data_IF_534262548697
#
_entry.id   IF_534262548697
#
_cell.length_a   1.000
_cell.length_b   1.000
_cell.length_c   1.000
_cell.angle_alpha   90.00
_cell.angle_beta   90.00
_cell.angle_gamma   90.00
#
_symmetry.space_group_name_H-M   'P 1'
#
loop_
_entity.id
_entity.type
_entity.pdbx_description
1 polymer ?
#
# COMPACT_ATOMS: atom_id res chain seq x y z
N UNK A 1 -1.20 13.97 -9.20
CA UNK A 1 -0.27 13.11 -9.18
C UNK A 1 -0.11 11.79 -9.88
N UNK A 2 0.66 11.02 -10.51
CA UNK A 2 0.36 9.39 -10.98
C UNK A 2 0.08 9.10 -10.27
N UNK A 3 0.56 8.84 -8.48
CA UNK A 3 0.21 7.80 -8.01
C UNK A 3 -1.63 7.73 -7.60
N UNK A 4 -2.00 9.07 -7.66
CA UNK A 4 -3.69 9.34 -7.89
C UNK A 4 -4.34 8.56 -8.75
N UNK A 5 -3.76 9.09 -9.74
CA UNK A 5 -4.00 8.26 -11.19
C UNK A 5 -4.34 6.10 -11.31
N UNK A 6 -3.07 5.86 -10.73
CA UNK A 6 -3.20 4.40 -9.96
C UNK A 6 -3.81 4.14 -9.76
N UNK A 7 -4.34 4.82 -8.32
CA UNK A 7 -5.14 3.95 -7.35
C UNK A 7 -6.56 4.13 -7.78
N UNK A 8 -7.17 5.37 -8.76
CA UNK A 8 -8.49 5.35 -9.30
C UNK A 8 -8.55 4.34 -10.41
N UNK A 9 -7.60 4.20 -10.78
CA UNK A 9 -8.04 2.91 -12.31
C UNK A 9 -7.93 1.65 -11.40
N UNK A 10 -7.39 1.41 -10.49
CA UNK A 10 -7.56 0.68 -9.41
C UNK A 10 -9.28 0.44 -8.85
N UNK A 11 -9.85 1.25 -8.57
CA UNK A 11 -10.99 1.70 -7.91
C UNK A 11 -11.74 1.51 -8.48
N UNK A 12 -12.00 2.47 -9.80
CA UNK A 12 -12.90 1.74 -11.00
C UNK A 12 -12.72 0.01 -11.81
N UNK A 13 -11.31 -0.50 -11.66
CA UNK A 13 -11.80 -2.10 -11.82
C UNK A 13 -12.31 -2.82 -10.99
N UNK A 14 -12.41 -2.32 -9.42
CA UNK A 14 -12.83 -3.19 -8.19
C UNK A 14 -14.36 -2.55 -8.63
N UNK A 15 -15.07 -1.77 -9.00
CA UNK A 15 -16.24 -0.99 -8.58
C UNK A 15 -17.10 -1.67 -10.07
N UNK A 16 -16.23 -1.84 -11.01
CA UNK A 16 -17.23 -2.85 -12.30
C UNK A 16 -16.88 -4.07 -12.16
N UNK A 17 -15.92 -4.73 -11.11
CA UNK A 17 -16.04 -6.31 -10.70
C UNK A 17 -15.95 -5.94 -9.33
N UNK A 18 -17.46 -6.66 -8.76
CA UNK A 18 -18.02 -6.60 -7.27
C UNK A 18 -17.10 -7.97 -6.69
N UNK A 19 -16.65 -9.03 -7.38
CA UNK A 19 -16.21 -10.21 -6.84
C UNK A 19 -14.57 -10.19 -6.75
N UNK A 20 -14.01 -9.10 -7.38
CA UNK A 20 -12.12 -8.97 -7.08
C UNK A 20 -12.07 -8.01 -6.16
N UNK A 21 -11.03 -8.80 -5.73
CA UNK A 21 -10.83 -8.66 -4.20
C UNK A 21 -9.14 -8.10 -4.48
N UNK A 22 -8.74 -7.12 -3.84
CA UNK A 22 -6.99 -6.84 -3.73
C UNK A 22 -7.03 -6.62 -2.18
N UNK A 23 -5.48 -6.77 -2.05
CA UNK A 23 -4.90 -6.47 -1.27
C UNK A 23 -3.86 -6.00 -1.54
N UNK A 24 -3.62 -4.48 -0.31
CA UNK A 24 -2.58 -3.51 0.02
C UNK A 24 -1.73 -3.85 1.02
N UNK A 25 -0.46 -4.22 0.26
CA UNK A 25 0.60 -4.52 1.31
C UNK A 25 1.26 -3.11 1.57
N UNK A 26 1.71 -2.64 2.97
CA UNK A 26 2.55 -1.07 3.48
C UNK A 26 3.41 -2.01 3.76
N UNK A 27 4.36 -1.19 3.23
CA UNK A 27 6.06 -1.42 4.11
C UNK A 27 6.37 -0.42 4.21
N UNK A 28 7.73 -0.47 4.86
CA UNK A 28 8.52 0.68 5.36
C UNK A 28 9.91 0.39 5.31
N UNK A 29 10.97 1.90 5.66
CA UNK A 29 12.26 1.25 5.40
C UNK A 29 12.69 0.78 7.09
N UNK A 30 13.94 0.24 6.88
CA UNK A 30 14.92 -0.17 7.83
C UNK A 30 15.06 0.83 8.93
N UNK A 31 14.41 1.96 8.99
CA UNK A 31 15.00 2.49 10.62
C UNK A 31 13.85 2.51 11.07
N UNK A 32 14.08 2.75 12.16
CA UNK A 32 13.23 2.58 13.49
C UNK A 32 13.34 1.54 13.83
N UNK A 33 12.32 1.10 14.87
CA UNK A 33 11.89 -0.59 15.71
C UNK A 33 10.76 -1.32 14.55
N UNK A 34 10.95 -2.31 14.67
CA UNK A 34 9.87 -3.48 14.34
C UNK A 34 8.61 -3.11 14.27
N UNK A 35 8.03 -2.64 15.48
CA UNK A 35 6.87 -2.98 15.46
C UNK A 35 6.20 -0.79 15.26
N UNK A 36 7.57 -0.36 14.96
CA UNK A 36 7.29 1.36 14.39
C UNK A 36 6.59 1.07 12.99
N UNK A 37 7.48 0.41 12.21
CA UNK A 37 7.43 0.57 10.89
C UNK A 37 6.24 -0.39 10.43
N UNK A 38 5.87 -1.92 11.30
CA UNK A 38 4.64 -2.14 11.03
C UNK A 38 3.88 -1.42 10.89
N UNK A 39 3.21 -0.57 11.57
CA UNK A 39 2.49 0.58 12.13
C UNK A 39 2.61 1.32 11.37
N UNK A 40 3.26 2.41 10.56
CA UNK A 40 3.62 2.95 9.09
C UNK A 40 3.00 2.12 8.51
N UNK A 41 3.69 0.98 7.78
CA UNK A 41 3.00 0.38 6.95
C UNK A 41 1.52 0.25 7.17
N UNK A 42 1.14 -0.40 7.82
CA UNK A 42 -0.75 -0.51 8.45
C UNK A 42 -0.97 0.97 7.84
N UNK A 43 -1.20 2.03 8.02
CA UNK A 43 -0.93 3.72 7.67
C UNK A 43 -1.08 4.12 6.56
N UNK A 44 0.01 3.58 6.04
CA UNK A 44 0.08 3.48 4.52
C UNK A 44 -1.16 2.91 3.69
N UNK A 45 -1.11 1.54 3.94
CA UNK A 45 -2.04 0.84 3.26
C UNK A 45 -3.57 1.12 3.71
N UNK A 46 -3.61 1.31 4.87
CA UNK A 46 -5.33 1.94 4.87
C UNK A 46 -5.61 3.61 4.14
N UNK A 47 -4.61 4.37 4.36
CA UNK A 47 -4.83 5.79 3.52
C UNK A 47 -4.92 5.28 1.88
N UNK A 48 -4.02 4.20 1.64
CA UNK A 48 -4.96 4.10 -0.02
C UNK A 48 -5.73 3.55 -0.26
N UNK A 49 -6.45 2.70 0.95
CA UNK A 49 -7.87 1.72 1.31
C UNK A 49 -8.67 3.45 1.18
N UNK A 50 -8.58 3.99 1.68
CA UNK A 50 -9.60 5.43 1.70
C UNK A 50 -9.39 6.06 0.38
N UNK A 51 -8.47 6.36 -0.16
CA UNK A 51 -8.73 6.92 -1.52
C UNK A 51 -9.45 5.92 -2.70
N UNK A 52 -8.92 4.62 -2.58
CA UNK A 52 -9.55 3.80 -3.66
C UNK A 52 -11.56 3.67 -2.75
N UNK A 53 -11.28 3.72 -1.78
CA UNK A 53 -13.17 3.38 -1.55
C UNK A 53 -13.75 5.05 -2.15
N UNK A 54 -12.86 6.10 -1.97
CA UNK A 54 -13.51 7.27 -2.15
C UNK A 54 -13.57 7.62 -3.44
N UNK A 55 -12.91 6.42 -4.08
CA UNK A 55 -13.22 6.59 -5.84
C UNK A 55 -13.80 6.05 -6.53
N UNK A 56 -14.38 4.95 -5.30
CA UNK A 56 -15.62 4.03 -5.81
C UNK A 56 -16.00 2.58 -5.51
N UNK A 57 -14.76 2.29 -5.02
CA UNK A 57 -14.47 0.92 -4.93
C UNK A 57 -14.64 0.49 -3.49
N UNK A 58 -15.42 -0.54 -3.10
CA UNK A 58 -16.45 -0.87 -2.08
C UNK A 58 -15.49 -1.74 -0.88
N UNK A 59 -14.69 -1.19 0.41
CA UNK A 59 -14.24 -1.05 1.60
C UNK A 59 -14.29 -3.25 1.46
N UNK A 60 -14.91 -3.73 1.67
CA UNK A 60 -15.32 -5.37 1.50
C UNK A 60 -14.02 -6.04 0.19
N UNK A 61 -14.12 -5.33 -0.66
CA UNK A 61 -13.12 -5.83 -1.52
C UNK A 61 -11.51 -5.29 -1.36
N UNK A 62 -11.19 -4.99 -0.46
CA UNK A 62 -9.73 -4.38 -0.27
C UNK A 62 -9.23 -4.69 0.98
N UNK A 63 -7.93 -5.80 1.19
CA UNK A 63 -8.00 -6.02 2.20
C UNK A 63 -6.09 -5.51 2.82
N UNK A 64 -5.94 -5.13 3.83
CA UNK A 64 -5.06 -4.14 4.26
C UNK A 64 -3.70 -5.37 4.85
N UNK A 65 -2.49 -5.38 4.68
CA UNK A 65 -1.22 -6.38 5.74
C UNK A 65 -0.30 -5.05 5.61
N UNK A 66 0.58 -5.02 6.83
CA UNK A 66 1.92 -4.29 6.73
C UNK A 66 2.95 -5.46 6.68
N UNK A 67 3.75 -5.54 6.33
CA UNK A 67 5.11 -5.96 6.31
C UNK A 67 6.10 -5.50 7.19
N UNK A 68 5.93 -4.12 7.28
CA UNK A 68 7.23 -3.21 8.13
C UNK A 68 8.14 -3.01 7.39
N UNK A 69 9.49 -3.27 7.44
CA UNK A 69 10.76 -3.30 6.87
C UNK A 69 11.15 -4.72 6.57
N UNK A 70 10.34 -5.83 6.56
CA UNK A 70 10.71 -7.52 6.58
C UNK A 70 10.70 -7.47 4.92
N UNK A 71 10.46 -6.90 4.01
CA UNK A 71 10.44 -6.95 2.14
C UNK A 71 10.38 -6.29 1.87
N UNK A 72 11.98 -5.59 1.72
CA UNK A 72 12.52 -4.39 0.86
C UNK A 72 12.39 -5.32 -0.65
N UNK A 73 12.27 -4.10 -1.30
CA UNK A 73 12.73 -4.07 -2.99
C UNK A 73 14.03 -3.70 -3.33
N UNK A 74 14.89 -2.66 -2.18
CA UNK A 74 15.98 -2.19 -2.50
C UNK A 74 16.93 -2.37 -1.38
N UNK A 75 17.90 -2.73 -1.81
CA UNK A 75 19.31 -2.98 -0.24
C UNK A 75 20.33 -1.98 -0.32
N UNK A 76 20.40 -1.89 0.86
CA UNK A 76 21.16 -0.38 0.65
C UNK A 76 20.98 0.62 2.12
N UNK A 77 22.08 1.44 2.48
CA UNK A 77 21.73 2.11 3.73
C UNK A 77 21.42 3.63 3.38
N UNK A 78 20.67 4.40 1.96
CA UNK A 78 20.81 5.12 1.46
C UNK A 78 19.34 6.20 1.37
N UNK A 79 19.31 7.41 1.34
CA UNK A 79 17.69 7.99 1.03
C UNK A 79 16.95 7.43 -0.03
N UNK A 80 18.04 7.40 -1.08
CA UNK A 80 17.32 7.00 -2.42
C UNK A 80 16.93 5.24 -1.90
N UNK A 81 17.29 4.49 -1.23
CA UNK A 81 17.09 2.75 -1.41
C UNK A 81 15.75 3.00 -0.01
N UNK A 82 16.19 3.89 0.81
CA UNK A 82 14.71 4.03 1.59
C UNK A 82 13.50 4.65 1.20
N UNK A 83 14.01 5.37 0.12
CA UNK A 83 12.51 6.22 -0.62
C UNK A 83 11.98 5.03 -1.77
N UNK A 84 12.34 3.85 -1.76
CA UNK A 84 11.96 3.03 -2.97
C UNK A 84 11.38 1.90 -1.84
N UNK A 85 11.78 1.60 -0.44
CA UNK A 85 11.22 0.75 0.69
C UNK A 85 9.88 0.92 1.47
N UNK A 86 9.75 2.79 1.42
CA UNK A 86 8.66 3.31 2.00
C UNK A 86 7.53 3.60 0.71
N UNK A 87 6.58 2.15 0.47
CA UNK A 87 5.91 1.92 -0.44
C UNK A 87 4.15 1.32 0.07
N UNK A 88 3.39 1.46 -0.67
CA UNK A 88 2.47 0.48 -0.77
C UNK A 88 2.50 -0.74 -2.23
N UNK A 89 2.19 -1.87 -2.22
CA UNK A 89 2.42 -3.11 -3.25
C UNK A 89 0.41 -2.96 -3.57
N UNK A 90 0.09 -3.39 -4.30
CA UNK A 90 -1.33 -3.48 -4.78
C UNK A 90 -1.11 -4.88 -5.44
N UNK A 91 -1.97 -6.29 -4.53
CA UNK A 91 -2.06 -7.17 -5.26
C UNK A 91 -3.24 -7.53 -5.38
N UNK A 92 -3.58 -8.57 -6.26
CA UNK A 92 -4.99 -9.18 -6.41
C UNK A 92 -4.27 -10.33 -6.39
#
# INVERSE_FOLDING_TARGET
PEYLDVVRAHAEYLAANPSAVVTLQGHGDERGSREYNIALGERRADAVKRLMAAEGASPVQINTVSYGEEQPVASGHSEDVWALNRRVEIVY
#
